data_IF_477701329782
#
_entry.id   IF_477701329782
#
_cell.length_a   1.000
_cell.length_b   1.000
_cell.length_c   1.000
_cell.angle_alpha   90.00
_cell.angle_beta   90.00
_cell.angle_gamma   90.00
#
_symmetry.space_group_name_H-M   'P 1'
#
loop_
_entity.id
_entity.type
_entity.pdbx_description
1 polymer ?
#
# COMPACT_ATOMS: atom_id res chain seq x y z
N UNK A 1 -13.04 4.25 -9.15
CA UNK A 1 -11.87 3.52 -9.52
C UNK A 1 -11.55 2.14 -8.55
N UNK A 2 -11.79 0.90 -8.62
CA UNK A 2 -11.68 -0.07 -7.17
C UNK A 2 -10.37 -0.70 -7.14
N UNK A 3 -9.69 -0.48 -6.07
CA UNK A 3 -8.07 -0.76 -6.03
C UNK A 3 -8.52 -2.80 -6.09
N UNK A 4 -7.11 -2.61 -6.34
CA UNK A 4 -7.04 -4.12 -6.48
C UNK A 4 -7.17 -5.30 -4.84
N UNK A 5 -7.12 -6.64 -5.50
CA UNK A 5 -7.42 -7.63 -4.33
C UNK A 5 -8.70 -7.14 -3.38
N UNK A 6 -9.41 -6.74 -4.01
CA UNK A 6 -10.48 -7.05 -3.29
C UNK A 6 -11.71 -7.82 -2.42
N UNK A 7 -11.22 -8.16 -0.91
CA UNK A 7 -11.68 -9.51 -0.40
C UNK A 7 -13.71 -8.96 0.09
N UNK A 8 -14.48 -9.25 -0.69
CA UNK A 8 -15.75 -9.65 -0.74
C UNK A 8 -16.08 -10.75 0.03
N UNK A 9 -16.51 -10.93 1.71
CA UNK A 9 -16.55 -12.09 1.96
C UNK A 9 -17.53 -12.26 2.84
N UNK A 10 -18.59 -12.49 2.76
CA UNK A 10 -19.72 -12.39 4.25
C UNK A 10 -19.46 -13.10 5.49
N UNK A 11 -18.22 -13.87 4.85
CA UNK A 11 -17.63 -14.91 6.38
C UNK A 11 -17.50 -14.29 7.88
N UNK A 12 -17.84 -15.25 8.26
CA UNK A 12 -16.86 -14.38 9.92
C UNK A 12 -15.84 -14.05 10.15
N UNK A 13 -15.56 -12.90 10.76
CA UNK A 13 -14.00 -12.54 10.66
C UNK A 13 -13.18 -13.78 11.56
N UNK A 14 -12.23 -14.06 11.19
CA UNK A 14 -11.63 -15.19 11.70
C UNK A 14 -11.86 -16.86 11.23
N UNK A 15 -12.70 -17.04 11.23
CA UNK A 15 -13.23 -17.80 10.58
C UNK A 15 -12.49 -18.34 9.74
N UNK A 16 -12.12 -19.74 9.61
CA UNK A 16 -11.56 -20.87 8.20
C UNK A 16 -12.06 -20.70 7.00
N UNK A 17 -13.31 -20.68 6.57
CA UNK A 17 -13.80 -20.08 5.10
C UNK A 17 -13.50 -18.15 5.18
N UNK A 18 -13.68 -17.48 6.17
CA UNK A 18 -12.63 -16.00 5.89
C UNK A 18 -11.50 -16.08 5.83
N UNK A 19 -10.63 -17.26 6.16
CA UNK A 19 -9.39 -16.98 5.88
C UNK A 19 -8.73 -17.64 4.50
N UNK A 20 -9.84 -18.69 4.19
CA UNK A 20 -9.90 -19.07 2.52
C UNK A 20 -9.96 -18.03 1.66
N UNK A 21 -11.41 -17.30 2.16
CA UNK A 21 -11.87 -16.30 1.33
C UNK A 21 -10.08 -15.14 0.78
N UNK A 22 -9.71 -15.17 2.29
CA UNK A 22 -8.56 -13.76 2.28
C UNK A 22 -7.22 -14.67 1.16
N UNK A 23 -6.88 -15.78 1.72
CA UNK A 23 -6.02 -16.20 1.30
C UNK A 23 -6.12 -16.78 -0.40
N UNK A 24 -7.05 -16.41 -1.29
CA UNK A 24 -7.71 -16.42 -2.15
C UNK A 24 -8.04 -15.56 -3.00
N UNK A 25 -7.92 -14.46 -2.27
CA UNK A 25 -8.17 -13.20 -2.87
C UNK A 25 -6.68 -12.04 -2.42
N UNK A 26 -6.14 -12.96 -1.96
CA UNK A 26 -4.10 -11.73 -1.30
C UNK A 26 -4.18 -11.77 -2.69
N UNK A 27 -3.45 -10.43 -2.98
CA UNK A 27 -2.48 -10.33 -4.30
C UNK A 27 -0.96 -10.23 -3.87
N UNK A 28 0.09 -11.03 -4.27
CA UNK A 28 1.30 -10.98 -4.07
C UNK A 28 2.05 -9.35 -4.51
N UNK A 29 2.34 -8.66 -4.27
CA UNK A 29 2.83 -7.62 -4.65
C UNK A 29 4.31 -6.80 -3.88
N UNK A 30 4.77 -5.58 -4.38
CA UNK A 30 5.87 -4.96 -4.34
C UNK A 30 5.48 -4.00 -3.57
N UNK A 31 5.12 -3.52 -2.41
CA UNK A 31 4.64 -1.80 -2.11
C UNK A 31 5.98 -0.78 -1.85
N UNK A 32 6.02 0.01 -2.17
CA UNK A 32 6.52 1.54 -1.80
C UNK A 32 5.72 2.53 -1.49
N UNK A 33 6.19 2.52 -0.15
CA UNK A 33 5.22 3.76 0.85
C UNK A 33 6.42 5.28 0.41
N UNK A 34 5.22 6.18 -0.25
CA UNK A 34 6.03 7.73 -1.17
C UNK A 34 6.15 8.11 0.35
N UNK A 35 5.57 8.07 1.42
CA UNK A 35 5.90 9.36 2.45
C UNK A 35 5.81 8.45 3.72
N UNK A 36 6.95 9.15 4.70
CA UNK A 36 7.09 9.06 5.61
C UNK A 36 6.33 9.95 6.79
N UNK A 37 5.71 9.80 8.03
CA UNK A 37 5.29 11.00 8.72
C UNK A 37 4.36 12.36 7.62
N UNK A 38 4.09 11.51 6.64
CA UNK A 38 3.48 12.64 5.81
C UNK A 38 4.09 13.52 4.69
N UNK A 39 5.04 13.49 5.00
CA UNK A 39 6.16 14.15 4.04
C UNK A 39 6.88 13.37 2.75
N UNK A 40 6.91 13.24 1.48
CA UNK A 40 7.42 12.40 0.63
C UNK A 40 9.07 12.13 0.79
N UNK A 41 8.95 11.44 0.42
CA UNK A 41 10.66 11.10 0.46
C UNK A 41 10.76 10.47 -0.65
N UNK A 42 12.40 11.23 -1.57
CA UNK A 42 12.94 10.51 -2.61
C UNK A 42 12.57 9.23 -3.11
N UNK A 43 13.08 8.61 -4.24
CA UNK A 43 13.10 7.39 -4.66
C UNK A 43 14.06 6.49 -4.57
N UNK A 44 14.87 6.97 -4.33
CA UNK A 44 16.04 5.95 -3.35
C UNK A 44 16.14 5.74 -1.99
N UNK A 45 15.53 6.83 -1.22
CA UNK A 45 15.19 6.84 0.09
C UNK A 45 13.79 5.19 0.03
N UNK A 46 13.17 5.90 -0.59
CA UNK A 46 11.80 5.13 -0.30
C UNK A 46 12.10 3.66 -0.49
N UNK A 47 13.02 3.40 -2.23
CA UNK A 47 13.38 1.80 -2.31
C UNK A 47 14.03 1.50 -1.56
N UNK A 48 15.08 1.99 -0.50
CA UNK A 48 15.99 0.95 0.14
C UNK A 48 15.52 0.85 1.57
N UNK A 49 14.23 1.76 1.85
CA UNK A 49 13.53 1.66 3.84
C UNK A 49 12.54 1.56 3.53
N UNK A 50 11.87 1.90 2.87
CA UNK A 50 10.27 1.62 2.74
C UNK A 50 9.49 1.27 1.69
N UNK A 51 10.30 0.09 0.70
CA UNK A 51 9.54 -0.81 0.02
C UNK A 51 10.03 -2.09 0.53
N UNK A 52 8.40 -2.74 0.87
CA UNK A 52 8.53 -4.14 1.10
C UNK A 52 7.81 -5.32 0.10
N UNK A 53 8.04 -6.74 0.42
CA UNK A 53 7.24 -7.77 -0.32
C UNK A 53 5.97 -8.17 0.43
N UNK A 54 4.69 -8.46 -0.28
CA UNK A 54 3.66 -8.80 1.15
C UNK A 54 2.26 -9.16 -0.11
N UNK A 55 1.09 -9.59 0.81
CA UNK A 55 0.08 -10.08 0.34
C UNK A 55 -0.39 -8.83 0.83
N UNK A 56 -1.22 -8.11 -0.16
CA UNK A 56 -2.14 -7.27 -0.34
C UNK A 56 -3.51 -7.25 -0.10
N UNK A 57 -4.35 -6.95 0.80
CA UNK A 57 -5.79 -7.17 0.10
C UNK A 57 -6.43 -5.82 0.76
N UNK A 58 -7.33 -5.65 0.01
CA UNK A 58 -8.10 -4.24 -0.21
C UNK A 58 -9.94 -5.04 0.37
N UNK A 59 -10.09 -4.40 1.34
CA UNK A 59 -11.62 -4.80 1.89
C UNK A 59 -12.41 -3.03 2.06
N UNK A 60 -13.35 -3.29 1.57
CA UNK A 60 -14.53 -2.23 2.57
C UNK A 60 -14.48 -2.33 3.89
N UNK A 61 -15.11 -1.06 4.35
CA UNK A 61 -14.94 -0.93 5.67
C UNK A 61 -16.74 -0.81 6.38
N UNK A 62 -17.40 -1.14 4.98
CA UNK A 62 -18.86 -0.52 5.34
C UNK A 62 -19.97 0.47 5.26
N UNK A 63 -18.75 1.59 5.66
CA UNK A 63 -19.12 3.36 4.78
C UNK A 63 -18.38 3.68 3.38
N UNK A 64 -18.48 2.44 2.58
CA UNK A 64 -18.25 2.61 1.08
C UNK A 64 -16.09 3.25 1.37
N UNK A 65 -15.52 3.34 2.50
CA UNK A 65 -14.56 3.23 2.60
C UNK A 65 -13.91 2.20 1.96
N UNK A 66 -12.39 2.15 1.66
CA UNK A 66 -11.91 1.04 0.97
C UNK A 66 -10.58 1.04 2.36
N UNK A 67 -10.25 0.31 2.74
CA UNK A 67 -9.14 -0.40 3.27
C UNK A 67 -7.89 -1.33 2.75
N UNK A 68 -6.41 -1.10 2.47
CA UNK A 68 -5.46 -1.98 2.10
C UNK A 68 -4.64 -2.52 3.30
N UNK A 69 -4.25 -3.75 3.55
CA UNK A 69 -3.77 -4.40 4.32
C UNK A 69 -2.35 -4.81 3.70
N UNK A 70 -1.61 -4.84 4.20
CA UNK A 70 -0.44 -5.75 3.98
C UNK A 70 0.38 -6.30 4.45
N UNK A 71 -0.11 -7.98 4.11
CA UNK A 71 0.37 -8.97 5.03
C UNK A 71 2.20 -9.05 4.85
N UNK A 72 3.33 -9.01 5.80
CA UNK A 72 4.44 -9.79 5.12
C UNK A 72 4.63 -11.28 4.74
N UNK A 73 5.65 -11.53 3.58
CA UNK A 73 6.01 -12.89 3.00
C UNK A 73 6.70 -13.57 4.38
N UNK A 74 7.90 -13.00 4.65
CA UNK A 74 8.60 -12.91 5.93
C UNK A 74 7.77 -13.27 7.04
N UNK A 75 8.04 -14.51 7.90
CA UNK A 75 8.15 -15.32 9.16
C UNK A 75 8.96 -14.83 9.79
N UNK A 76 8.59 -13.57 10.94
CA UNK A 76 9.33 -12.38 11.79
C UNK A 76 10.28 -11.56 11.26
N UNK A 77 9.90 -10.62 10.08
CA UNK A 77 9.65 -9.20 9.82
C UNK A 77 8.39 -8.85 10.03
N UNK A 78 8.11 -7.64 10.65
CA UNK A 78 6.85 -7.41 10.79
C UNK A 78 5.99 -6.93 9.51
N UNK A 79 5.07 -7.06 9.53
CA UNK A 79 4.01 -6.63 8.51
C UNK A 79 3.65 -5.35 8.43
N UNK A 80 3.34 -4.67 7.61
CA UNK A 80 3.02 -3.35 7.67
C UNK A 80 2.13 -3.42 8.56
N UNK A 81 1.99 -3.04 9.87
CA UNK A 81 0.91 -3.12 10.90
C UNK A 81 -0.13 -2.48 10.75
N UNK A 82 0.35 -0.81 10.20
CA UNK A 82 -0.54 -0.29 9.94
C UNK A 82 -1.21 -0.53 8.63
N UNK A 83 -2.21 -0.32 8.43
CA UNK A 83 -3.20 -0.30 6.68
C UNK A 83 -3.30 1.13 6.22
N UNK A 84 -3.38 1.18 5.45
CA UNK A 84 -3.91 2.01 4.56
C UNK A 84 -5.76 1.98 4.36
N UNK A 85 -6.05 3.05 4.91
CA UNK A 85 -7.66 3.78 4.99
C UNK A 85 -7.76 4.22 4.60
N UNK A 86 -9.51 4.61 4.15
CA UNK A 86 -9.98 6.04 3.53
C UNK A 86 -9.31 6.04 2.06
N UNK A 87 -9.24 4.71 1.79
CA UNK A 87 -8.54 4.78 0.55
C UNK A 87 -9.47 5.41 -1.02
N UNK A 88 -9.23 6.67 -1.25
CA UNK A 88 -10.14 7.44 -2.13
C UNK A 88 -10.53 7.15 -3.65
N UNK A 89 -8.92 6.64 -4.15
CA UNK A 89 -8.77 6.17 -5.38
C UNK A 89 -7.04 5.23 -5.17
N UNK A 90 -7.76 4.38 -6.34
CA UNK A 90 -6.81 3.66 -6.50
C UNK A 90 -6.09 4.31 -7.89
N UNK A 91 -5.15 4.57 -8.52
CA UNK A 91 -4.89 4.80 -9.76
C UNK A 91 -3.88 3.76 -10.40
N UNK A 92 -4.19 3.31 -11.68
CA UNK A 92 -3.16 2.64 -12.49
C UNK A 92 -2.00 3.23 -13.33
N UNK A 93 -1.19 3.45 -12.18
CA UNK A 93 -0.04 3.73 -13.44
C UNK A 93 0.28 3.19 -14.72
N UNK A 94 0.18 3.72 -15.93
CA UNK A 94 0.18 3.74 -17.32
C UNK A 94 0.56 2.12 -17.83
N UNK A 95 1.62 1.25 -16.67
CA UNK A 95 2.12 0.04 -17.20
C UNK A 95 1.84 -0.75 -16.54
N UNK A 96 1.69 -2.11 -16.94
CA UNK A 96 2.40 -3.69 -15.94
C UNK A 96 1.84 -3.46 -14.68
N UNK A 97 0.53 -2.95 -14.64
CA UNK A 97 -0.58 -3.12 -13.50
C UNK A 97 -0.57 -2.72 -11.97
N UNK A 98 0.74 -1.62 -12.22
CA UNK A 98 1.15 -1.12 -11.11
C UNK A 98 -0.11 0.02 -10.71
N UNK A 99 -0.06 -0.43 -9.41
CA UNK A 99 -1.35 0.56 -8.55
C UNK A 99 -0.81 1.80 -7.41
N UNK A 100 -1.55 3.15 -7.88
CA UNK A 100 -1.03 3.93 -6.74
C UNK A 100 -2.71 4.21 -5.71
N UNK A 101 -2.17 3.74 -4.48
CA UNK A 101 -3.25 3.65 -3.79
C UNK A 101 -3.11 4.99 -3.00
N UNK A 102 -3.96 5.61 -2.57
CA UNK A 102 -3.79 6.83 -1.44
C UNK A 102 -5.01 7.10 -0.77
N UNK A 103 -4.80 6.93 0.65
CA UNK A 103 -5.18 6.72 2.02
C UNK A 103 -4.58 7.79 2.99
N UNK A 104 -4.54 7.05 4.34
CA UNK A 104 -4.36 7.41 5.43
C UNK A 104 -3.40 6.29 6.14
N UNK A 105 -2.45 6.43 6.82
CA UNK A 105 -1.93 5.68 7.86
C UNK A 105 -1.57 5.88 9.15
N UNK A 106 -1.64 5.20 9.82
CA UNK A 106 -1.30 5.43 11.54
C UNK A 106 0.31 5.46 11.35
N UNK A 107 1.04 5.66 12.32
CA UNK A 107 2.34 5.92 12.54
C UNK A 107 2.79 4.44 13.41
N UNK A 108 3.60 4.17 13.72
CA UNK A 108 3.90 3.26 14.54
C UNK A 108 3.67 3.00 15.95
N UNK A 109 2.96 3.95 16.59
CA UNK A 109 2.61 4.19 18.36
C UNK A 109 1.23 4.56 17.88
N UNK A 110 0.60 4.47 16.54
CA UNK A 110 -0.90 4.98 16.73
C UNK A 110 -1.25 6.28 17.35
N UNK A 111 -0.30 7.22 17.10
CA UNK A 111 -0.86 8.31 17.87
C UNK A 111 -1.13 9.47 17.14
N UNK A 112 -0.21 9.20 15.92
CA UNK A 112 -0.50 10.23 14.86
C UNK A 112 -1.20 9.56 13.56
N UNK A 113 -2.28 9.88 12.85
CA UNK A 113 -2.56 10.20 11.48
C UNK A 113 -2.13 10.50 10.18
N UNK A 114 -1.71 10.66 9.32
CA UNK A 114 -1.05 10.94 8.38
C UNK A 114 -1.32 10.75 7.01
N UNK A 115 -1.30 11.27 5.99
CA UNK A 115 -1.76 10.98 4.63
C UNK A 115 -0.39 10.51 4.10
N UNK A 116 -0.70 9.09 3.27
CA UNK A 116 0.05 8.24 2.61
C UNK A 116 -0.16 7.81 1.64
N UNK A 117 1.04 7.24 0.67
CA UNK A 117 0.77 7.13 -0.54
C UNK A 117 1.55 6.02 -0.94
N UNK A 118 0.77 4.59 -1.20
CA UNK A 118 1.69 3.43 -2.01
C UNK A 118 1.49 3.16 -3.21
N UNK A 119 2.84 2.93 -3.63
CA UNK A 119 2.92 2.32 -4.91
C UNK A 119 3.05 0.88 -5.08
N UNK A 120 2.25 0.47 -5.72
CA UNK A 120 1.88 -1.48 -5.14
C UNK A 120 2.17 -1.69 -6.73
N UNK A 121 3.08 -2.79 -6.99
CA UNK A 121 3.00 -3.60 -8.09
C UNK A 121 3.40 -5.02 -8.34
N UNK A 122 3.57 -5.91 -9.35
CA UNK A 122 3.73 -7.53 -8.92
C UNK A 122 4.75 -8.18 -8.75
N UNK A 123 5.67 -7.30 -9.33
CA UNK A 123 7.24 -7.81 -8.98
C UNK A 123 7.65 -6.12 -8.68
N UNK A 124 9.10 -6.61 -8.00
CA UNK A 124 10.03 -5.70 -7.17
C UNK A 124 10.53 -4.88 -8.79
N UNK A 125 10.89 -4.89 -9.63
CA UNK A 125 10.91 -4.49 -10.61
C UNK A 125 10.11 -3.60 -11.32
N UNK A 126 8.95 -4.13 -11.72
CA UNK A 126 7.81 -3.38 -11.81
C UNK A 126 7.76 -1.91 -10.45
N UNK A 127 7.25 -2.17 -9.67
CA UNK A 127 7.11 -1.62 -8.65
C UNK A 127 8.16 -0.19 -8.67
N UNK A 128 9.81 -0.46 -9.09
CA UNK A 128 10.96 -0.03 -9.03
C UNK A 128 10.89 0.89 -9.94
N UNK A 129 10.55 0.43 -11.51
CA UNK A 129 10.44 1.02 -12.84
C UNK A 129 9.15 2.30 -12.75
N UNK A 130 8.42 2.41 -12.39
CA UNK A 130 6.95 2.81 -11.67
C UNK A 130 7.77 4.53 -10.73
N UNK A 131 8.35 3.51 -9.78
CA UNK A 131 8.81 4.45 -8.58
C UNK A 131 9.52 5.97 -9.23
N UNK A 132 10.92 4.99 -10.17
CA UNK A 132 11.63 5.77 -10.70
C UNK A 132 11.84 7.04 -11.34
N UNK A 133 10.23 7.20 -12.15
CA UNK A 133 10.05 8.17 -13.04
C UNK A 133 9.62 9.73 -11.54
N UNK A 134 9.21 9.18 -10.61
CA UNK A 134 8.77 9.93 -9.54
C UNK A 134 9.69 10.57 -9.47
N UNK A 135 10.79 10.41 -9.03
CA UNK A 135 12.14 10.87 -7.89
C UNK A 135 12.14 12.59 -8.50
N UNK A 136 12.21 12.76 -9.23
CA UNK A 136 12.09 14.61 -9.37
C UNK A 136 11.36 15.10 -8.87
N UNK A 137 9.88 14.91 -8.95
CA UNK A 137 8.43 15.15 -8.30
C UNK A 137 8.86 15.15 -6.65
N UNK A 138 8.87 13.90 -6.68
CA UNK A 138 9.46 13.27 -5.00
C UNK A 138 10.41 14.13 -4.06
N UNK A 139 11.22 14.65 -4.80
CA UNK A 139 12.10 15.61 -4.35
C UNK A 139 11.76 16.97 -3.87
N UNK A 140 11.73 17.17 -5.39
CA UNK A 140 10.63 18.81 -5.08
C UNK A 140 9.47 18.81 -3.66
N UNK A 141 8.85 18.05 -3.70
CA UNK A 141 7.66 17.46 -2.30
C UNK A 141 8.87 17.19 -1.20
N UNK A 142 9.65 16.74 -1.11
CA UNK A 142 10.29 16.72 -0.07
C UNK A 142 11.16 18.04 0.03
N UNK A 143 11.47 18.54 -0.59
CA UNK A 143 12.32 19.66 -0.28
C UNK A 143 11.91 20.85 -0.27
N UNK A 144 10.95 20.81 -0.50
CA UNK A 144 9.74 22.00 -0.13
C UNK A 144 9.70 23.19 -1.95
N UNK A 145 10.53 23.18 -2.29
CA UNK A 145 10.94 23.35 -3.74
C UNK A 145 10.13 22.88 -4.84
N UNK A 146 8.96 23.99 -5.02
CA UNK A 146 7.87 23.99 -6.36
C UNK A 146 7.97 25.18 -6.92
#
# INVERSE_FOLDING_TARGET
MEPPAILRSDSAPGSAARLADTAATAWHCHVAQLRFCGVYMPASLVWERYACAGWLICQTTGTQEWSANLSSDQTGQDALTFPLFRIGAARVTDRDGVFLLRGQQWDAGRLQCWPQDWLCGPTAEATRAALMPLDGWLRARYTGRL
#
